data_IF_530681113088
#
_entry.id   IF_530681113088
#
_cell.length_a   1.000
_cell.length_b   1.000
_cell.length_c   1.000
_cell.angle_alpha   90.00
_cell.angle_beta   90.00
_cell.angle_gamma   90.00
#
_symmetry.space_group_name_H-M   'P 1'
#
loop_
_entity.id
_entity.type
_entity.pdbx_description
1 polymer ?
#
# COMPACT_ATOMS: atom_id res chain seq x y z
N UNK A 1 11.68 5.75 15.76
CA UNK A 1 12.10 7.15 15.38
C UNK A 1 13.49 7.58 14.41
N UNK A 2 13.21 8.12 13.41
CA UNK A 2 13.88 8.41 12.05
C UNK A 2 15.00 8.60 12.33
N UNK A 3 16.31 7.77 12.13
CA UNK A 3 17.30 8.08 12.08
C UNK A 3 18.24 8.98 10.75
N UNK A 4 19.30 10.25 11.54
CA UNK A 4 19.91 11.23 10.32
C UNK A 4 20.08 10.90 9.89
N UNK A 5 21.06 9.96 9.57
CA UNK A 5 21.84 9.06 8.38
C UNK A 5 20.90 8.05 7.32
N UNK A 6 19.27 7.47 8.13
CA UNK A 6 17.93 7.66 6.69
C UNK A 6 17.92 8.75 6.09
N UNK A 7 17.39 9.92 7.26
CA UNK A 7 16.83 11.15 6.31
C UNK A 7 18.05 11.28 5.07
N UNK A 8 19.14 11.78 5.70
CA UNK A 8 20.06 12.67 4.61
C UNK A 8 20.58 11.12 3.19
N UNK A 9 20.13 9.84 3.47
CA UNK A 9 20.11 8.74 2.57
C UNK A 9 19.26 8.97 1.81
N UNK A 10 17.93 9.42 1.94
CA UNK A 10 16.40 9.88 1.59
C UNK A 10 16.36 11.01 1.03
N UNK A 11 16.84 11.83 1.33
CA UNK A 11 17.19 12.87 0.74
C UNK A 11 18.23 13.29 -0.94
N UNK A 12 19.45 12.50 -0.23
CA UNK A 12 20.47 12.26 -1.86
C UNK A 12 19.35 11.72 -2.86
N UNK A 13 18.79 10.38 -2.60
CA UNK A 13 18.33 9.13 -3.65
C UNK A 13 16.70 10.31 -4.61
N UNK A 14 16.39 11.07 -3.19
CA UNK A 14 15.55 12.37 -4.13
C UNK A 14 15.88 13.31 -5.04
N UNK A 15 17.43 13.37 -4.83
CA UNK A 15 18.40 14.48 -5.73
C UNK A 15 18.30 13.91 -6.91
N UNK A 16 19.29 12.88 -6.51
CA UNK A 16 20.11 11.94 -7.26
C UNK A 16 19.49 10.96 -7.74
N UNK A 17 18.31 10.19 -8.17
CA UNK A 17 17.80 9.11 -8.86
C UNK A 17 16.50 9.74 -9.39
N UNK A 18 16.35 9.45 -10.83
CA UNK A 18 15.10 9.75 -11.21
C UNK A 18 14.21 8.28 -11.11
N UNK A 19 14.48 7.18 -10.62
CA UNK A 19 14.10 5.92 -10.45
C UNK A 19 12.73 6.26 -9.33
N UNK A 20 11.87 4.88 -9.41
CA UNK A 20 10.89 4.75 -8.77
C UNK A 20 11.11 5.26 -7.32
N UNK A 21 10.00 5.91 -6.69
CA UNK A 21 9.87 6.22 -5.65
C UNK A 21 9.77 5.19 -4.52
N UNK A 22 8.46 4.29 -4.98
CA UNK A 22 8.11 3.39 -4.04
C UNK A 22 8.20 1.76 -4.67
N UNK A 23 8.41 0.71 -3.81
CA UNK A 23 7.98 -0.86 -4.44
C UNK A 23 7.24 -1.57 -3.30
N UNK A 24 6.45 -1.80 -4.12
CA UNK A 24 5.43 -3.04 -2.68
C UNK A 24 6.18 -4.04 -3.25
N UNK A 25 6.52 -5.19 -1.93
CA UNK A 25 6.88 -6.43 -1.87
C UNK A 25 6.20 -7.54 -1.55
N UNK A 26 5.60 -8.18 -2.19
CA UNK A 26 4.67 -9.29 -1.65
C UNK A 26 6.18 -10.59 -1.12
N UNK A 27 6.41 -10.31 0.25
CA UNK A 27 7.09 -11.39 0.96
C UNK A 27 7.15 -12.86 0.98
N UNK A 28 5.73 -12.89 0.56
CA UNK A 28 5.21 -14.46 1.42
C UNK A 28 3.59 -14.23 0.39
N UNK A 29 3.15 -15.59 -0.10
CA UNK A 29 1.97 -15.93 -0.26
C UNK A 29 1.35 -16.52 1.07
N UNK A 30 1.76 -16.79 1.79
CA UNK A 30 0.88 -17.04 3.52
C UNK A 30 -0.01 -16.20 3.66
N UNK A 31 -1.27 -16.52 4.03
CA UNK A 31 -1.90 -16.26 4.46
C UNK A 31 -2.55 -16.81 5.65
N UNK A 32 -3.78 -16.09 7.04
CA UNK A 32 -4.09 -17.15 7.94
C UNK A 32 -5.83 -16.53 7.67
N UNK A 33 -5.57 -15.97 7.29
CA UNK A 33 -7.32 -14.77 6.93
C UNK A 33 -8.26 -15.52 5.36
N UNK A 34 -9.07 -15.47 5.08
CA UNK A 34 -10.17 -16.09 4.01
C UNK A 34 -10.92 -15.05 3.44
N UNK A 35 -9.87 -13.86 3.33
CA UNK A 35 -10.72 -12.43 2.30
C UNK A 35 -11.58 -13.07 1.04
N UNK A 36 -13.29 -12.53 0.96
CA UNK A 36 -13.95 -13.05 0.12
C UNK A 36 -13.47 -12.31 -1.33
N UNK A 37 -12.54 -11.18 -0.79
CA UNK A 37 -12.60 -10.58 -2.06
C UNK A 37 -10.97 -10.90 -2.32
N UNK A 38 -10.48 -11.62 -1.79
CA UNK A 38 -9.18 -11.93 -2.40
C UNK A 38 -8.61 -13.61 -2.36
N UNK A 39 -7.90 -13.73 -3.52
CA UNK A 39 -7.35 -15.21 -3.99
C UNK A 39 -6.27 -15.38 -3.53
N UNK A 40 -5.18 -14.88 -2.61
CA UNK A 40 -4.08 -14.79 -2.14
C UNK A 40 -3.76 -16.19 -1.27
N UNK A 41 -4.80 -15.94 -0.10
CA UNK A 41 -5.24 -17.27 0.68
C UNK A 41 -5.33 -18.47 -0.27
N UNK A 42 -5.99 -18.52 -0.93
CA UNK A 42 -6.25 -19.69 -2.10
C UNK A 42 -5.18 -19.75 -2.90
N UNK A 43 -4.22 -19.59 -3.60
CA UNK A 43 -3.58 -19.71 -3.97
C UNK A 43 -1.89 -19.15 -3.40
N UNK A 44 -2.13 -20.61 -2.40
CA UNK A 44 -0.37 -20.76 -1.60
C UNK A 44 0.34 -21.25 -2.47
N UNK A 45 2.00 -20.26 -2.02
CA UNK A 45 2.91 -20.79 -2.63
C UNK A 45 3.69 -20.99 -1.00
N UNK A 46 4.47 -22.07 -1.08
CA UNK A 46 5.59 -22.18 -0.21
C UNK A 46 7.24 -21.44 -0.51
N UNK A 47 7.21 -21.51 -1.79
CA UNK A 47 8.51 -21.07 -1.75
C UNK A 47 8.54 -19.81 -1.71
N UNK A 48 9.45 -19.01 -1.04
CA UNK A 48 9.57 -17.70 -1.55
C UNK A 48 11.33 -17.09 -0.78
N UNK A 49 12.09 -16.13 -1.50
CA UNK A 49 13.35 -15.79 -1.12
C UNK A 49 13.81 -15.96 0.24
N UNK A 50 14.94 -16.57 0.25
CA UNK A 50 15.49 -16.50 1.75
C UNK A 50 15.45 -15.14 1.96
N UNK A 51 16.26 -14.96 3.45
CA UNK A 51 16.28 -14.06 4.29
C UNK A 51 17.62 -12.86 3.54
N UNK A 52 18.47 -13.93 3.24
CA UNK A 52 19.83 -13.20 2.07
C UNK A 52 19.16 -12.15 0.86
N UNK A 53 18.42 -13.25 0.14
CA UNK A 53 17.77 -12.77 -1.37
C UNK A 53 17.44 -11.66 -1.12
N UNK A 54 16.09 -11.48 0.22
CA UNK A 54 15.26 -10.49 0.32
C UNK A 54 16.26 -8.68 0.55
N UNK A 55 17.16 -9.24 1.49
CA UNK A 55 17.83 -7.90 1.70
C UNK A 55 18.93 -7.87 0.65
N UNK A 56 19.42 -8.56 0.00
CA UNK A 56 19.77 -8.22 -1.49
C UNK A 56 19.23 -7.50 -2.77
N UNK A 57 17.79 -8.14 -2.49
CA UNK A 57 16.89 -7.29 -3.36
C UNK A 57 16.50 -5.91 -2.82
N UNK A 58 16.88 -5.66 -1.57
CA UNK A 58 16.48 -4.01 -0.84
C UNK A 58 17.33 -3.70 -1.01
N UNK A 59 19.07 -4.11 -1.38
CA UNK A 59 19.92 -3.25 -1.93
C UNK A 59 19.67 -2.70 -3.44
N UNK A 60 19.33 -3.61 -4.16
CA UNK A 60 18.78 -3.67 -5.43
C UNK A 60 17.80 -1.93 -5.76
N UNK A 61 17.03 -2.35 -4.87
CA UNK A 61 16.07 -0.74 -4.78
C UNK A 61 16.33 -0.38 -4.32
N UNK A 62 17.38 -0.21 -3.40
CA UNK A 62 18.06 1.34 -2.91
C UNK A 62 18.96 1.65 -3.71
N UNK A 63 19.41 1.03 -4.92
CA UNK A 63 20.61 1.42 -5.71
C UNK A 63 19.82 2.15 -7.02
N UNK A 64 18.22 1.70 -7.26
CA UNK A 64 17.34 2.30 -8.30
C UNK A 64 16.72 3.67 -8.15
N UNK A 65 16.84 3.72 -6.59
CA UNK A 65 16.52 4.88 -5.87
C UNK A 65 14.99 4.77 -5.20
N UNK A 66 14.55 3.30 -5.09
CA UNK A 66 13.28 3.29 -4.15
C UNK A 66 13.42 3.89 -2.86
N UNK A 67 12.63 5.05 -2.32
CA UNK A 67 12.40 5.54 -1.57
C UNK A 67 11.46 4.56 -0.16
N UNK A 68 10.62 4.10 -0.73
CA UNK A 68 9.46 3.69 0.13
C UNK A 68 9.11 2.24 -0.11
N UNK A 69 9.47 1.25 0.77
CA UNK A 69 9.20 0.12 0.64
C UNK A 69 7.93 -0.43 1.99
N UNK A 70 6.84 -1.24 0.55
CA UNK A 70 5.51 -1.62 1.62
C UNK A 70 5.80 -3.27 1.37
N UNK A 71 5.76 -3.84 2.60
CA UNK A 71 6.24 -5.27 2.89
C UNK A 71 3.82 -5.43 2.98
N UNK A 72 4.28 -6.42 2.02
CA UNK A 72 2.74 -6.92 1.98
C UNK A 72 2.37 -8.47 1.16
N UNK A 73 1.59 -9.06 0.64
CA UNK A 73 2.09 -10.48 0.33
C UNK A 73 0.19 -10.85 0.77
N UNK A 74 0.46 -12.57 1.22
CA UNK A 74 -0.88 -12.63 2.28
C UNK A 74 -0.55 -12.13 3.64
N UNK A 75 -0.26 -11.96 4.60
CA UNK A 75 0.01 -11.63 5.82
C UNK A 75 1.77 -11.75 5.88
N UNK A 76 2.63 -10.89 5.60
CA UNK A 76 3.93 -10.69 6.17
C UNK A 76 4.51 -11.39 7.24
N UNK A 77 3.96 -11.01 8.21
CA UNK A 77 4.21 -11.57 9.66
C UNK A 77 3.88 -12.87 10.33
N UNK A 78 3.97 -13.62 8.77
CA UNK A 78 3.35 -14.96 8.79
C UNK A 78 5.07 -15.68 8.44
N UNK A 79 5.93 -14.90 8.11
CA UNK A 79 7.25 -15.09 7.98
C UNK A 79 7.96 -15.12 9.14
N UNK A 80 9.11 -16.29 9.94
CA UNK A 80 9.61 -16.63 11.03
C UNK A 80 10.89 -15.13 10.83
N UNK A 81 11.29 -15.06 9.61
CA UNK A 81 12.34 -14.25 9.42
C UNK A 81 12.24 -12.35 8.91
N UNK A 82 10.87 -12.10 9.13
CA UNK A 82 10.50 -10.99 8.62
C UNK A 82 10.71 -9.74 9.46
N UNK A 83 11.29 -10.26 11.15
CA UNK A 83 11.69 -9.02 11.84
C UNK A 83 13.04 -8.18 11.09
N UNK A 84 13.79 -9.55 11.00
CA UNK A 84 15.03 -9.14 10.31
C UNK A 84 15.22 -8.52 9.06
N UNK A 85 14.51 -8.93 8.43
CA UNK A 85 13.97 -8.12 7.13
C UNK A 85 13.42 -6.76 7.06
N UNK A 86 12.79 -6.42 8.08
CA UNK A 86 12.21 -4.88 8.29
C UNK A 86 13.29 -4.49 9.20
N UNK A 87 14.09 -4.90 10.07
CA UNK A 87 15.06 -3.91 10.60
C UNK A 87 16.02 -4.09 9.69
N UNK A 88 16.69 -4.56 8.48
CA UNK A 88 17.14 -4.13 7.14
C UNK A 88 16.94 -2.92 6.37
N UNK A 89 15.48 -3.19 6.10
CA UNK A 89 14.80 -2.02 5.44
C UNK A 89 14.97 -1.18 6.22
N UNK A 90 14.24 -0.78 7.54
CA UNK A 90 14.10 0.36 8.26
C UNK A 90 14.99 1.20 8.22
N UNK A 91 16.77 0.65 8.18
CA UNK A 91 17.78 1.51 7.94
C UNK A 91 17.76 2.81 6.67
N UNK A 92 16.86 2.37 5.80
CA UNK A 92 17.29 3.07 4.16
C UNK A 92 16.52 3.18 4.01
N UNK A 93 14.82 2.66 3.75
CA UNK A 93 13.74 2.82 3.50
C UNK A 93 12.35 3.49 4.37
N UNK A 94 11.56 4.35 3.78
CA UNK A 94 10.44 4.61 4.19
C UNK A 94 9.35 2.87 4.42
N UNK A 95 9.20 2.84 5.56
CA UNK A 95 8.94 1.21 5.94
C UNK A 95 7.49 0.75 6.59
N UNK A 96 6.26 0.50 5.79
CA UNK A 96 5.33 0.04 6.04
C UNK A 96 5.21 -1.57 5.79
N UNK A 97 4.97 -1.80 7.01
CA UNK A 97 4.05 -3.22 7.12
C UNK A 97 2.33 -3.45 7.17
N UNK A 98 2.19 -4.02 6.19
CA UNK A 98 0.34 -4.44 6.06
C UNK A 98 0.17 -5.66 7.21
N UNK A 99 -0.57 -5.78 8.10
CA UNK A 99 -1.21 -7.04 8.67
C UNK A 99 -2.75 -6.82 8.69
N UNK A 100 -3.82 -7.86 8.66
CA UNK A 100 -5.07 -8.33 9.06
C UNK A 100 -5.51 -8.17 10.45
N UNK A 101 -4.37 -7.48 11.18
CA UNK A 101 -4.95 -7.21 12.37
C UNK A 101 -4.71 -8.35 13.78
N UNK A 102 -4.27 -9.19 12.96
CA UNK A 102 -4.03 -10.90 13.90
C UNK A 102 -2.58 -10.88 14.35
N UNK A 103 -1.53 -10.65 14.07
CA UNK A 103 -0.20 -10.77 14.11
C UNK A 103 0.38 -9.97 15.02
N UNK A 104 0.47 -8.32 14.63
CA UNK A 104 1.34 -7.81 14.93
C UNK A 104 1.65 -7.32 16.43
N UNK A 105 0.41 -7.32 17.37
CA UNK A 105 -0.09 -7.48 18.75
C UNK A 105 0.98 -8.37 19.17
N UNK A 106 1.56 -9.83 18.83
CA UNK A 106 2.20 -10.41 19.41
C UNK A 106 3.39 -10.38 18.78
N UNK A 107 4.25 -9.42 17.85
CA UNK A 107 5.08 -9.70 17.02
C UNK A 107 5.93 -8.27 17.54
N UNK A 108 5.30 -7.32 18.37
CA UNK A 108 5.95 -5.94 18.38
C UNK A 108 7.34 -5.97 17.92
N UNK A 109 8.15 -6.88 18.41
CA UNK A 109 9.97 -6.51 18.57
C UNK A 109 9.92 -7.10 17.33
N UNK A 110 9.58 -7.23 16.06
CA UNK A 110 9.83 -7.28 15.41
C UNK A 110 9.09 -6.47 14.32
N UNK A 111 8.38 -6.03 14.60
CA UNK A 111 8.08 -4.79 13.75
C UNK A 111 8.51 -3.09 14.75
N UNK A 112 9.02 -3.04 15.46
CA UNK A 112 10.06 -2.29 16.44
C UNK A 112 10.35 -0.98 15.24
N UNK A 113 11.12 -1.67 14.23
CA UNK A 113 11.57 -0.27 13.34
C UNK A 113 10.75 -0.37 12.28
N UNK A 114 9.71 -0.71 12.13
CA UNK A 114 8.81 -0.27 10.98
C UNK A 114 8.40 1.37 11.33
N UNK A 115 8.32 2.08 10.17
CA UNK A 115 7.83 3.66 10.20
C UNK A 115 6.09 3.49 10.05
N UNK A 116 5.54 2.16 9.92
CA UNK A 116 3.90 2.58 9.83
C UNK A 116 3.59 1.22 9.74
N UNK A 117 2.67 0.66 10.91
CA UNK A 117 1.96 -0.41 10.73
C UNK A 117 0.48 -0.17 9.97
N UNK A 118 -0.01 -1.15 9.00
CA UNK A 118 -1.15 -0.65 8.55
C UNK A 118 -2.15 -2.16 8.55
N UNK A 119 -3.24 -1.60 9.47
CA UNK A 119 -4.32 -2.69 10.39
C UNK A 119 -5.84 -2.81 8.85
N UNK A 120 -5.34 -3.74 7.92
CA UNK A 120 -6.60 -3.87 7.24
C UNK A 120 -8.28 -4.28 8.30
N UNK A 121 -8.90 -3.12 7.97
CA UNK A 121 -10.04 -3.29 8.90
C UNK A 121 -11.25 -2.13 8.33
N UNK A 122 -11.96 -2.78 7.69
CA UNK A 122 -13.32 -2.13 6.27
C UNK A 122 -14.27 -1.64 7.13
N UNK A 123 -14.67 -1.83 8.07
CA UNK A 123 -15.93 -1.83 9.12
C UNK A 123 -16.28 -1.15 10.42
N UNK A 124 -16.89 -0.55 10.80
CA UNK A 124 -16.70 -0.41 12.53
C UNK A 124 -17.93 -1.82 13.23
N UNK A 125 -18.75 -1.74 12.33
CA UNK A 125 -19.39 -3.66 12.26
C UNK A 125 -18.79 -4.51 12.10
N UNK A 126 -19.27 -5.56 13.46
CA UNK A 126 -18.26 -6.85 13.80
C UNK A 126 -18.42 -7.35 13.01
N UNK A 127 -19.90 -7.92 12.39
CA UNK A 127 -20.31 -9.21 12.00
C UNK A 127 -19.85 -9.01 10.59
N UNK A 128 -20.11 -7.57 10.25
CA UNK A 128 -19.61 -7.10 8.57
C UNK A 128 -18.48 -7.41 8.46
N UNK A 129 -17.77 -6.91 9.67
CA UNK A 129 -15.81 -7.27 8.87
C UNK A 129 -15.81 -8.62 9.07
N UNK A 130 -15.94 -9.13 10.45
CA UNK A 130 -16.00 -10.97 10.03
C UNK A 130 -16.22 -11.81 8.91
N UNK A 131 -17.58 -11.30 8.03
CA UNK A 131 -18.16 -11.52 6.87
C UNK A 131 -16.83 -11.05 5.86
N UNK A 132 -16.63 -10.22 6.09
CA UNK A 132 -15.55 -9.82 4.64
C UNK A 132 -14.10 -10.29 4.78
N UNK A 133 -13.87 -10.42 6.15
CA UNK A 133 -11.99 -11.20 5.64
C UNK A 133 -12.31 -12.77 6.46
N UNK A 134 -13.56 -13.30 6.32
CA UNK A 134 -13.98 -14.84 6.32
C UNK A 134 -13.45 -15.43 7.57
N UNK A 135 -13.56 -14.76 8.55
CA UNK A 135 -13.28 -15.35 9.80
C UNK A 135 -13.60 -14.49 11.09
N UNK A 136 -14.16 -15.65 12.06
CA UNK A 136 -15.28 -15.03 13.09
C UNK A 136 -13.55 -14.06 13.96
N UNK A 137 -14.39 -13.31 14.65
CA UNK A 137 -13.39 -12.68 15.84
C UNK A 137 -12.30 -11.67 15.05
N UNK A 138 -12.60 -11.41 13.62
CA UNK A 138 -11.42 -10.67 13.01
C UNK A 138 -11.37 -9.37 13.64
N UNK A 139 -12.67 -8.61 13.20
CA UNK A 139 -12.94 -7.21 13.84
C UNK A 139 -11.87 -7.34 15.43
N UNK A 140 -12.56 -7.89 16.61
CA UNK A 140 -12.28 -7.45 17.71
C UNK A 140 -10.56 -8.01 17.45
N UNK A 141 -9.73 -8.74 17.35
CA UNK A 141 -8.38 -8.75 17.16
C UNK A 141 -7.67 -7.83 16.37
N UNK A 142 -8.64 -7.19 15.37
CA UNK A 142 -8.00 -5.93 14.38
C UNK A 142 -8.67 -4.84 15.57
N UNK A 143 -9.35 -4.20 16.41
CA UNK A 143 -9.16 -3.03 17.13
C UNK A 143 -8.46 -3.73 18.51
N UNK A 144 -7.90 -4.79 18.60
CA UNK A 144 -7.02 -5.30 19.77
C UNK A 144 -6.22 -5.02 19.91
N UNK A 145 -5.63 -5.11 18.44
CA UNK A 145 -3.89 -4.93 17.98
C UNK A 145 -3.73 -3.44 17.59
N UNK A 146 -4.64 -2.35 17.16
CA UNK A 146 -4.64 -1.44 16.75
C UNK A 146 -4.58 -0.71 18.66
N UNK A 147 -5.10 -0.76 19.51
CA UNK A 147 -4.90 -0.12 21.00
C UNK A 147 -3.88 -0.93 21.27
N UNK A 148 -3.17 -2.25 21.04
CA UNK A 148 -1.90 -2.63 21.87
C UNK A 148 -0.92 -1.86 20.77
N UNK A 149 -0.37 -1.65 19.57
CA UNK A 149 0.26 -1.43 19.07
C UNK A 149 0.81 0.96 19.59
N UNK A 150 -0.63 1.08 19.52
CA UNK A 150 -0.54 2.48 20.00
C UNK A 150 -0.32 2.44 21.45
N UNK A 151 -0.58 1.44 22.12
CA UNK A 151 0.13 1.66 23.74
C UNK A 151 1.73 1.71 23.97
N UNK A 152 2.06 0.82 22.75
CA UNK A 152 3.68 -0.10 22.57
C UNK A 152 4.48 1.44 21.99
N UNK A 153 3.50 2.17 21.50
CA UNK A 153 4.38 3.18 20.42
C UNK A 153 4.56 3.24 19.11
N UNK A 154 3.93 2.04 18.88
CA UNK A 154 4.13 1.88 17.71
C UNK A 154 3.27 3.05 16.44
N UNK A 155 3.79 3.49 15.32
CA UNK A 155 2.96 4.03 14.26
C UNK A 155 1.38 3.60 13.76
N UNK A 156 0.47 3.15 14.28
CA UNK A 156 -0.27 2.07 13.63
C UNK A 156 -1.51 3.43 13.17
N UNK A 157 -1.74 2.74 11.93
CA UNK A 157 -2.93 3.14 11.64
C UNK A 157 -4.33 2.23 10.64
N UNK A 158 -4.99 2.27 10.38
CA UNK A 158 -5.89 1.69 9.49
C UNK A 158 -5.96 1.68 8.10
N UNK A 159 -6.85 0.86 7.31
CA UNK A 159 -6.20 0.88 5.90
C UNK A 159 -7.94 -0.11 5.41
N UNK A 160 -9.09 0.83 5.07
CA UNK A 160 -10.53 -0.03 4.52
C UNK A 160 -10.33 -0.41 3.03
N UNK A 161 -10.75 -1.36 2.87
CA UNK A 161 -10.88 -1.35 1.24
C UNK A 161 -12.41 -0.72 1.46
N UNK A 162 -12.19 0.38 0.56
CA UNK A 162 -13.69 0.64 0.06
C UNK A 162 -14.61 0.26 -0.83
N UNK A 163 -15.42 -0.40 -0.69
CA UNK A 163 -16.25 -1.09 -1.42
C UNK A 163 -17.76 -0.85 -1.50
N UNK A 164 -19.05 -1.27 -2.22
CA UNK A 164 -20.12 -1.25 -2.35
C UNK A 164 -20.89 -1.53 -0.77
N UNK A 165 -20.11 -2.41 0.16
CA UNK A 165 -20.47 -2.78 1.42
C UNK A 165 -20.55 -2.32 2.49
N UNK A 166 -19.57 -1.18 2.40
CA UNK A 166 -19.17 -0.23 3.62
C UNK A 166 -19.08 1.18 2.72
N UNK A 167 -19.60 1.83 2.10
CA UNK A 167 -19.45 2.64 1.21
C UNK A 167 -19.77 4.04 1.74
N UNK A 168 -21.52 3.86 2.48
CA UNK A 168 -22.30 4.30 3.04
C UNK A 168 -21.49 4.83 4.74
N UNK A 169 -20.39 3.95 4.89
CA UNK A 169 -19.83 4.12 6.41
C UNK A 169 -18.38 4.78 6.70
N UNK A 170 -18.00 5.03 5.23
CA UNK A 170 -16.87 5.77 5.18
C UNK A 170 -16.45 6.50 5.79
N UNK A 171 -17.46 7.62 5.86
CA UNK A 171 -17.10 9.23 6.30
C UNK A 171 -17.35 8.52 8.16
N UNK A 172 -18.14 8.27 8.81
CA UNK A 172 -17.99 7.44 10.12
C UNK A 172 -16.97 6.65 10.45
N UNK A 173 -17.02 6.11 9.60
CA UNK A 173 -15.89 5.24 10.14
C UNK A 173 -14.05 6.03 9.84
N UNK A 174 -13.97 7.35 9.20
CA UNK A 174 -12.99 8.17 9.15
C UNK A 174 -13.00 8.99 10.59
N UNK A 175 -13.82 9.38 10.70
CA UNK A 175 -14.52 10.00 12.23
C UNK A 175 -14.10 9.37 13.26
N UNK A 176 -14.29 7.96 13.52
CA UNK A 176 -14.14 6.93 14.71
C UNK A 176 -12.44 7.01 14.78
N UNK A 177 -11.77 7.14 13.72
CA UNK A 177 -10.49 6.97 13.85
C UNK A 177 -9.72 8.09 14.46
N UNK A 178 -9.92 9.31 13.23
CA UNK A 178 -9.59 10.48 13.40
C UNK A 178 -9.83 11.21 15.13
N UNK A 179 -10.50 10.96 16.01
CA UNK A 179 -11.44 11.55 16.96
C UNK A 179 -9.87 10.18 17.70
N UNK A 180 -9.48 9.16 17.71
CA UNK A 180 -8.43 8.26 18.49
C UNK A 180 -7.53 8.85 17.86
N UNK A 181 -7.07 9.57 17.39
CA UNK A 181 -5.28 10.17 16.88
C UNK A 181 -5.07 9.56 15.93
N UNK A 182 -5.77 8.19 15.12
CA UNK A 182 -5.09 6.80 14.35
C UNK A 182 -5.37 7.32 12.77
N UNK A 183 -4.37 7.40 12.33
CA UNK A 183 -3.97 7.46 10.70
C UNK A 183 -5.24 6.56 9.64
N UNK A 184 -6.00 6.69 8.78
CA UNK A 184 -6.85 6.40 7.67
C UNK A 184 -5.71 6.61 6.81
N UNK A 185 -5.55 5.06 6.07
CA UNK A 185 -5.20 5.00 4.71
C UNK A 185 -6.54 4.44 3.93
N UNK A 186 -6.63 4.80 2.50
CA UNK A 186 -7.81 4.04 2.00
C UNK A 186 -7.02 3.24 0.71
N UNK A 187 -8.03 1.92 0.27
CA UNK A 187 -8.15 0.94 -0.99
C UNK A 187 -9.50 0.90 -1.10
N UNK A 188 -9.20 1.43 -2.75
CA UNK A 188 -10.64 0.73 -3.40
C UNK A 188 -10.71 -0.70 -3.72
N UNK A 189 -12.00 -1.26 -3.49
CA UNK A 189 -12.19 -2.34 -4.21
C UNK A 189 -12.02 -2.68 -5.72
N UNK A 190 -10.96 -3.42 -6.35
CA UNK A 190 -10.63 -3.42 -7.50
C UNK A 190 -10.19 -5.22 -7.76
N UNK A 191 -10.73 -5.43 -8.97
CA UNK A 191 -10.30 -6.89 -9.19
C UNK A 191 -9.41 -7.27 -10.19
N UNK A 192 -8.84 -8.53 -10.27
CA UNK A 192 -7.76 -8.82 -11.04
C UNK A 192 -8.41 -8.70 -13.04
N UNK A 193 -8.07 -7.82 -13.41
CA UNK A 193 -8.31 -7.67 -14.93
C UNK A 193 -7.21 -8.85 -15.77
N UNK A 194 -7.45 -9.93 -15.89
CA UNK A 194 -6.57 -10.73 -17.15
C UNK A 194 -5.87 -9.94 -17.94
N UNK A 195 -4.41 -9.91 -17.68
CA UNK A 195 -3.04 -9.94 -18.29
C UNK A 195 -3.08 -11.64 -18.61
N UNK A 196 -1.68 -12.14 -19.86
CA UNK A 196 -1.72 -13.39 -19.78
C UNK A 196 -1.22 -14.31 -18.56
N UNK A 197 -0.10 -13.56 -17.77
CA UNK A 197 0.16 -14.35 -16.33
C UNK A 197 0.21 -13.08 -15.63
N UNK A 198 -0.02 -13.24 -14.32
CA UNK A 198 0.16 -12.10 -13.25
C UNK A 198 1.25 -12.60 -12.33
N UNK A 199 1.88 -11.16 -12.13
CA UNK A 199 2.77 -11.54 -11.22
C UNK A 199 2.49 -12.02 -9.74
N UNK A 200 1.36 -11.63 -9.17
CA UNK A 200 1.10 -11.70 -7.88
C UNK A 200 -0.46 -11.40 -7.81
N UNK A 201 -1.56 -12.37 -8.24
CA UNK A 201 -3.01 -12.28 -8.45
C UNK A 201 -3.22 -12.22 -6.45
N UNK A 202 -4.55 -11.13 -6.94
CA UNK A 202 -4.68 -10.41 -5.29
C UNK A 202 -6.27 -10.13 -5.52
N UNK A 203 -7.33 -9.65 -6.21
CA UNK A 203 -8.48 -9.03 -5.73
C UNK A 203 -9.23 -10.16 -6.95
N UNK A 204 -10.07 -11.07 -6.44
CA UNK A 204 -11.45 -11.56 -7.17
C UNK A 204 -12.54 -10.59 -7.10
N UNK A 205 -13.54 -10.93 -8.92
CA UNK A 205 -14.46 -10.00 -9.39
C UNK A 205 -15.08 -10.81 -8.03
N UNK A 206 -15.61 -9.65 -7.28
CA UNK A 206 -17.42 -9.98 -6.24
C UNK A 206 -18.58 -9.33 -6.13
N UNK A 207 -19.99 -9.45 -7.18
CA UNK A 207 -20.63 -8.10 -7.58
C UNK A 207 -21.21 -7.77 -5.92
N UNK A 208 -21.18 -8.43 -5.09
CA UNK A 208 -21.03 -7.43 -3.48
C UNK A 208 -20.36 -6.20 -3.26
N UNK A 209 -19.51 -6.22 -3.95
CA UNK A 209 -17.75 -5.38 -3.43
C UNK A 209 -18.56 -4.48 -4.32
N UNK A 210 -18.77 -4.61 -5.94
CA UNK A 210 -18.25 -3.44 -6.51
C UNK A 210 -19.09 -2.07 -6.56
N UNK A 211 -18.48 -1.43 -6.45
CA UNK A 211 -19.32 0.22 -6.01
C UNK A 211 -20.07 0.36 -7.39
N UNK A 212 -21.20 0.57 -7.03
CA UNK A 212 -22.81 0.65 -8.00
C UNK A 212 -22.99 2.03 -7.73
N UNK A 213 -22.68 2.69 -6.64
CA UNK A 213 -23.60 4.25 -6.58
C UNK A 213 -22.60 4.76 -6.28
N UNK A 214 -21.92 5.57 -7.68
CA UNK A 214 -21.07 5.99 -7.75
C UNK A 214 -20.84 7.73 -7.37
N UNK A 215 -21.86 8.03 -7.31
CA UNK A 215 -22.02 9.42 -6.96
C UNK A 215 -22.03 9.55 -5.16
N UNK A 216 -22.38 8.39 -4.58
CA UNK A 216 -21.92 8.68 -3.47
C UNK A 216 -20.55 8.56 -3.23
N UNK A 217 -19.57 7.76 -4.04
CA UNK A 217 -17.85 7.63 -3.68
C UNK A 217 -17.58 8.80 -4.21
N UNK A 218 -18.05 9.64 -4.98
CA UNK A 218 -17.53 10.90 -5.51
C UNK A 218 -17.51 12.40 -4.80
N UNK A 219 -19.21 12.20 -3.57
CA UNK A 219 -19.46 12.73 -2.48
C UNK A 219 -18.40 12.26 -1.56
N UNK A 220 -18.07 11.58 -1.40
CA UNK A 220 -17.18 10.57 -0.57
C UNK A 220 -15.85 11.51 -0.59
N UNK A 221 -15.33 11.36 -1.18
CA UNK A 221 -13.79 12.15 -2.04
C UNK A 221 -13.93 13.72 -1.89
N UNK A 222 -15.68 14.51 -2.03
CA UNK A 222 -15.27 15.85 -1.73
C UNK A 222 -15.12 15.86 0.23
N UNK A 223 -16.24 15.15 0.72
CA UNK A 223 -16.40 15.42 2.16
C UNK A 223 -14.55 14.94 2.63
N UNK A 224 -13.64 14.10 2.16
CA UNK A 224 -12.91 13.77 2.57
C UNK A 224 -11.71 14.74 2.51
N UNK A 225 -11.54 15.62 1.46
CA UNK A 225 -11.06 16.65 0.89
C UNK A 225 -11.46 17.97 2.07
N UNK A 226 -12.83 18.19 2.21
CA UNK A 226 -13.28 19.65 3.38
C UNK A 226 -12.23 19.01 4.58
N UNK A 227 -12.55 17.78 5.13
CA UNK A 227 -12.35 17.28 6.39
C UNK A 227 -10.79 17.48 6.65
N UNK A 228 -9.56 17.25 5.81
CA UNK A 228 -8.34 17.34 5.14
C UNK A 228 -8.03 18.40 5.96
N UNK A 229 -8.74 19.74 5.25
CA UNK A 229 -8.14 21.21 5.63
C UNK A 229 -8.70 21.54 7.60
N UNK A 230 -9.50 20.58 8.21
CA UNK A 230 -9.91 20.73 9.44
C UNK A 230 -9.12 19.85 10.09
N UNK A 231 -8.89 18.85 10.00
CA UNK A 231 -8.52 17.55 10.39
C UNK A 231 -6.83 16.85 10.26
N UNK A 232 -5.94 16.12 10.76
CA UNK A 232 -5.21 15.80 10.62
C UNK A 232 -5.73 14.18 10.27
N UNK A 233 -4.65 12.97 10.53
CA UNK A 233 -4.96 11.34 10.52
C UNK A 233 -5.70 11.13 9.30
N UNK A 234 -6.25 11.86 8.11
CA UNK A 234 -6.29 11.38 6.59
C UNK A 234 -5.50 11.26 5.82
N UNK A 235 -4.86 10.08 4.80
CA UNK A 235 -3.76 9.80 4.13
C UNK A 235 -4.02 9.68 2.95
N UNK A 236 -4.93 10.61 2.30
CA UNK A 236 -5.00 10.75 1.31
C UNK A 236 -4.55 11.72 0.69
N UNK A 237 -4.38 12.47 -0.64
CA UNK A 237 -4.44 13.78 -1.31
C UNK A 237 -5.47 14.08 -1.84
N UNK A 238 -5.42 15.38 -1.90
CA UNK A 238 -6.43 16.07 -2.80
C UNK A 238 -6.31 16.00 -4.24
N UNK A 239 -5.23 15.70 -4.44
CA UNK A 239 -4.75 15.42 -6.21
C UNK A 239 -5.66 13.96 -6.38
N UNK A 240 -5.28 12.88 -5.36
CA UNK A 240 -5.88 11.48 -5.20
C UNK A 240 -7.46 11.29 -5.55
N UNK A 241 -8.04 12.28 -4.50
CA UNK A 241 -9.28 12.18 -4.09
C UNK A 241 -10.06 12.65 -5.37
N UNK A 242 -9.70 13.90 -5.91
CA UNK A 242 -9.84 14.33 -7.64
C UNK A 242 -10.07 13.41 -8.32
N UNK A 243 -9.15 12.57 -8.63
CA UNK A 243 -8.88 11.25 -9.68
C UNK A 243 -9.82 10.51 -9.59
N UNK A 244 -10.18 10.13 -8.40
CA UNK A 244 -11.17 9.16 -7.70
C UNK A 244 -12.61 9.62 -8.31
N UNK A 245 -12.74 11.03 -8.04
CA UNK A 245 -14.32 11.59 -7.79
C UNK A 245 -14.23 11.80 -9.46
N UNK A 246 -12.79 11.88 -10.11
CA UNK A 246 -13.27 11.86 -11.92
C UNK A 246 -13.80 11.00 -12.24
N UNK A 247 -13.17 10.03 -11.92
CA UNK A 247 -13.25 8.69 -12.62
C UNK A 247 -14.97 7.99 -12.24
N UNK A 248 -15.16 8.33 -10.50
CA UNK A 248 -16.35 7.72 -10.48
C UNK A 248 -17.76 8.72 -11.23
N UNK A 249 -17.29 10.03 -11.68
CA UNK A 249 -18.28 10.66 -11.63
C UNK A 249 -18.67 10.61 -13.71
N UNK A 250 -17.83 10.43 -14.61
CA UNK A 250 -16.97 10.18 -15.81
C UNK A 250 -16.92 8.86 -16.27
N UNK A 251 -16.07 7.93 -15.70
CA UNK A 251 -16.29 6.82 -15.86
C UNK A 251 -14.16 6.72 -16.71
N UNK A 252 -13.77 7.93 -16.75
CA UNK A 252 -12.54 8.25 -17.59
C UNK A 252 -11.25 8.60 -16.78
N UNK A 253 -10.55 8.08 -16.52
CA UNK A 253 -8.80 8.54 -15.93
C UNK A 253 -8.77 10.04 -16.37
N UNK A 254 -8.30 10.75 -15.17
CA UNK A 254 -7.21 11.60 -15.43
C UNK A 254 -5.67 11.85 -14.99
N UNK A 255 -5.41 10.39 -15.14
CA UNK A 255 -4.14 10.08 -15.24
C UNK A 255 -3.35 9.05 -16.12
N UNK A 256 -2.09 9.31 -16.63
CA UNK A 256 -1.47 8.11 -17.00
C UNK A 256 -0.68 6.98 -16.07
N UNK A 257 -0.71 6.29 -16.27
CA UNK A 257 0.39 5.08 -15.49
C UNK A 257 1.59 5.36 -15.29
N UNK A 258 2.40 5.48 -14.07
CA UNK A 258 3.57 5.73 -14.38
C UNK A 258 4.56 4.44 -13.75
N UNK A 259 4.19 3.31 -14.30
CA UNK A 259 4.67 1.96 -13.24
C UNK A 259 6.10 1.84 -14.44
N UNK A 260 6.93 1.14 -13.10
CA UNK A 260 8.60 1.49 -13.50
C UNK A 260 9.39 2.92 -13.44
N UNK A 261 8.35 3.66 -13.48
CA UNK A 261 9.04 5.32 -13.14
C UNK A 261 8.70 5.16 -12.04
N UNK A 262 7.79 5.46 -11.43
CA UNK A 262 7.44 5.94 -9.52
C UNK A 262 7.18 4.92 -9.30
N UNK A 263 6.77 3.45 -9.43
CA UNK A 263 6.33 2.39 -8.79
C UNK A 263 6.62 1.07 -9.47
N UNK A 264 7.11 0.18 -8.50
CA UNK A 264 7.38 -0.94 -9.10
C UNK A 264 6.57 -2.42 -8.11
N UNK A 265 6.27 -3.52 -8.50
CA UNK A 265 6.30 -4.59 -7.44
C UNK A 265 7.08 -5.72 -7.17
N UNK A 266 7.62 -6.44 -6.53
CA UNK A 266 8.25 -7.69 -6.50
C UNK A 266 7.80 -8.41 -5.35
N UNK A 267 7.68 -9.90 -6.24
CA UNK A 267 6.43 -10.61 -6.01
C UNK A 267 7.43 -11.83 -4.86
N UNK A 268 7.34 -13.06 -4.13
CA UNK A 268 7.84 -13.28 -3.09
C UNK A 268 9.05 -14.43 -4.14
N UNK A 269 9.11 -14.35 -5.41
CA UNK A 269 10.31 -15.28 -5.76
C UNK A 269 11.32 -14.53 -6.10
N UNK A 270 10.84 -13.17 -6.07
CA UNK A 270 11.76 -11.97 -6.35
C UNK A 270 11.63 -11.51 -7.78
N UNK A 271 10.61 -11.83 -8.45
CA UNK A 271 9.94 -11.35 -10.16
C UNK A 271 9.72 -9.90 -9.76
N UNK A 272 9.93 -9.06 -10.89
CA UNK A 272 9.72 -7.58 -10.78
C UNK A 272 8.60 -7.71 -11.62
N UNK A 273 7.53 -6.74 -11.54
CA UNK A 273 6.89 -6.39 -12.66
C UNK A 273 6.22 -5.26 -12.29
N UNK A 274 5.57 -4.25 -13.27
CA UNK A 274 5.07 -2.91 -13.61
C UNK A 274 3.98 -2.82 -12.11
N UNK A 275 3.05 -3.88 -12.35
CA UNK A 275 1.95 -4.09 -11.10
C UNK A 275 1.43 -5.46 -11.09
N UNK A 276 1.19 -5.75 -10.17
CA UNK A 276 0.40 -7.17 -9.92
C UNK A 276 -0.11 -8.20 -10.62
N UNK A 277 -1.12 -7.17 -11.63
CA UNK A 277 -1.96 -7.32 -12.49
C UNK A 277 -0.74 -8.34 -14.19
N UNK A 278 0.51 -7.63 -13.84
CA UNK A 278 1.17 -7.45 -15.13
C UNK A 278 2.46 -8.66 -14.87
N UNK A 279 2.62 -9.66 -16.35
CA UNK A 279 3.82 -10.17 -16.25
C UNK A 279 5.21 -9.99 -16.08
N UNK A 280 5.76 -10.49 -15.02
CA UNK A 280 6.96 -10.62 -14.35
C UNK A 280 8.16 -9.94 -16.01
N UNK A 281 8.74 -9.01 -15.88
CA UNK A 281 9.89 -8.21 -16.49
C UNK A 281 10.96 -8.90 -16.57
N UNK A 282 11.32 -9.38 -15.04
CA UNK A 282 12.87 -9.63 -14.75
C UNK A 282 13.15 -10.57 -13.21
N UNK A 283 13.69 -10.96 -13.31
CA UNK A 283 14.40 -11.27 -11.60
C UNK A 283 14.80 -10.16 -11.04
N UNK A 284 14.58 -9.86 -9.56
CA UNK A 284 15.37 -8.83 -9.32
C UNK A 284 16.62 -8.66 -9.36
N UNK A 285 17.34 -9.53 -9.38
CA UNK A 285 18.72 -9.86 -9.31
C UNK A 285 19.33 -9.21 -10.59
N UNK A 286 18.65 -9.42 -11.81
CA UNK A 286 18.81 -9.26 -13.19
C UNK A 286 18.18 -7.29 -13.60
N UNK A 287 17.55 -7.18 -12.55
CA UNK A 287 16.55 -5.52 -12.32
C UNK A 287 17.89 -4.67 -13.01
N UNK A 288 19.11 -4.95 -11.80
CA UNK A 288 20.46 -3.25 -12.18
C UNK A 288 20.97 -3.72 -13.85
N UNK A 289 21.39 -4.56 -14.67
CA UNK A 289 21.95 -5.11 -16.42
C UNK A 289 20.19 -4.38 -16.60
N UNK A 290 19.68 -4.14 -16.63
CA UNK A 290 18.68 -3.78 -17.89
C UNK A 290 17.44 -2.56 -17.45
N UNK A 291 17.64 -2.06 -16.28
CA UNK A 291 17.07 -0.82 -15.74
C UNK A 291 17.25 0.47 -16.27
N UNK A 292 18.33 0.46 -17.42
CA UNK A 292 18.65 1.78 -18.06
C UNK A 292 18.83 1.26 -19.57
N UNK A 293 18.16 0.01 -19.96
CA UNK A 293 17.88 -0.34 -21.04
C UNK A 293 16.99 0.36 -22.42
N UNK A 294 16.98 0.11 -23.43
CA UNK A 294 16.09 0.56 -24.46
C UNK A 294 14.85 -0.62 -24.10
N UNK A 295 15.03 -1.76 -23.62
CA UNK A 295 14.02 -2.78 -23.12
C UNK A 295 12.76 -1.92 -22.32
N UNK A 296 13.46 -1.56 -21.05
CA UNK A 296 12.71 -0.81 -19.84
C UNK A 296 12.11 0.37 -20.33
N UNK A 297 12.69 1.08 -20.89
CA UNK A 297 12.43 2.18 -21.99
C UNK A 297 11.05 2.16 -22.69
N UNK A 298 10.88 1.30 -23.28
CA UNK A 298 10.05 1.11 -23.86
C UNK A 298 8.72 0.57 -23.30
N UNK A 299 9.05 -0.38 -22.19
CA UNK A 299 7.98 -0.70 -21.24
C UNK A 299 7.24 0.80 -20.51
N UNK A 300 7.81 1.61 -19.95
CA UNK A 300 7.95 2.94 -19.30
C UNK A 300 6.67 3.12 -20.66
N UNK A 301 6.84 3.71 -21.75
CA UNK A 301 6.22 4.12 -22.74
C UNK A 301 5.04 3.28 -22.60
N UNK A 302 4.95 2.05 -22.91
CA UNK A 302 3.71 1.26 -23.04
C UNK A 302 2.87 1.36 -21.86
N UNK A 303 3.07 1.47 -20.79
CA UNK A 303 2.57 1.62 -19.72
C UNK A 303 1.58 3.15 -19.39
N UNK A 304 2.51 4.24 -19.88
CA UNK A 304 2.19 5.31 -20.07
C UNK A 304 0.80 5.58 -20.14
N UNK A 305 0.56 4.55 -22.04
CA UNK A 305 -1.02 4.18 -22.41
C UNK A 305 -1.89 3.09 -21.77
N UNK A 306 -1.40 2.76 -20.51
CA UNK A 306 -2.31 1.73 -20.10
C UNK A 306 -4.26 2.46 -19.39
N UNK A 307 -4.80 1.89 -19.56
CA UNK A 307 -6.22 2.57 -19.37
C UNK A 307 -7.14 1.70 -18.29
N UNK A 308 -6.44 0.44 -17.96
CA UNK A 308 -7.08 0.05 -16.97
C UNK A 308 -7.23 -0.54 -15.12
N UNK A 309 -6.09 0.58 -14.97
CA UNK A 309 -6.04 0.67 -13.54
C UNK A 309 -7.22 1.24 -12.89
N UNK A 310 -7.45 0.93 -11.71
CA UNK A 310 -8.54 1.45 -10.58
C UNK A 310 -7.89 0.91 -8.99
N UNK A 311 -6.94 0.07 -8.78
CA UNK A 311 -6.09 0.16 -7.85
C UNK A 311 -5.70 1.22 -7.14
N UNK A 312 -6.39 1.89 -6.14
CA UNK A 312 -5.93 3.07 -5.64
C UNK A 312 -4.49 3.48 -4.89
N UNK A 313 -3.33 2.31 -4.66
CA UNK A 313 -1.96 1.74 -4.58
C UNK A 313 -1.63 2.96 -6.08
N UNK A 314 -1.88 2.11 -7.04
CA UNK A 314 -1.29 2.76 -7.96
C UNK A 314 -1.54 3.85 -8.43
N UNK A 315 -2.67 4.21 -8.59
CA UNK A 315 -3.04 5.72 -8.92
C UNK A 315 -2.41 6.62 -8.22
N UNK A 316 -2.21 6.37 -6.54
CA UNK A 316 -1.59 7.35 -5.70
C UNK A 316 -0.28 7.70 -6.62
N UNK A 317 0.70 6.52 -6.51
CA UNK A 317 1.89 6.62 -7.41
C UNK A 317 1.69 7.08 -8.51
N UNK A 318 0.93 7.27 -9.43
CA UNK A 318 0.71 8.04 -10.68
C UNK A 318 0.66 9.22 -10.79
N UNK A 319 -0.23 9.57 -9.63
CA UNK A 319 -0.62 11.22 -10.13
C UNK A 319 0.59 12.23 -9.46
N UNK A 320 1.29 11.26 -8.72
CA UNK A 320 2.39 11.53 -7.58
C UNK A 320 3.51 11.59 -8.59
N UNK A 321 3.98 11.26 -9.67
CA UNK A 321 5.23 10.93 -10.43
C UNK A 321 5.79 12.29 -10.62
N UNK A 322 7.44 11.76 -10.33
CA UNK A 322 8.37 12.55 -10.25
C UNK A 322 8.59 13.89 -8.94
N UNK A 323 9.42 15.05 -9.57
CA UNK A 323 9.73 15.99 -8.05
C UNK A 323 8.34 16.55 -7.87
N UNK A 324 7.98 17.04 -8.65
CA UNK A 324 6.76 17.77 -8.28
C UNK A 324 5.65 16.92 -7.31
N UNK A 325 5.70 15.75 -7.62
CA UNK A 325 4.31 14.92 -7.20
C UNK A 325 4.91 14.75 -5.48
N UNK A 326 6.23 14.76 -5.52
CA UNK A 326 6.94 14.40 -4.01
C UNK A 326 6.46 15.42 -2.92
N UNK A 327 6.62 17.17 -4.00
CA UNK A 327 6.51 18.25 -3.30
C UNK A 327 5.04 18.53 -3.00
N UNK A 328 3.93 17.56 -3.77
CA UNK A 328 2.37 18.38 -3.61
C UNK A 328 2.16 17.10 -2.52
N UNK A 329 2.87 15.89 -2.33
CA UNK A 329 2.59 15.18 -1.21
C UNK A 329 3.19 15.73 -0.16
N UNK A 330 4.44 16.14 -0.02
CA UNK A 330 4.50 17.51 1.46
C UNK A 330 3.65 18.01 1.83
N UNK A 331 3.19 18.92 0.74
CA UNK A 331 2.15 20.36 1.37
C UNK A 331 1.31 19.58 1.59
N UNK A 332 0.80 18.81 1.12
CA UNK A 332 -1.25 18.22 1.44
C UNK A 332 -0.88 17.66 2.95
N UNK A 333 0.08 16.63 3.08
CA UNK A 333 0.55 15.95 4.39
C UNK A 333 0.88 16.91 5.20
N UNK A 334 1.36 18.17 5.09
CA UNK A 334 2.15 18.93 6.19
C UNK A 334 1.14 19.02 7.65
N UNK A 335 -0.26 18.73 7.53
CA UNK A 335 -0.78 18.58 8.73
C UNK A 335 -0.87 17.53 9.61
N UNK A 336 -0.61 16.44 8.75
CA UNK A 336 -0.01 14.88 9.46
C UNK A 336 0.99 14.48 10.06
N UNK A 337 2.14 15.41 9.30
CA UNK A 337 3.65 15.51 9.67
C UNK A 337 3.46 16.13 11.22
N UNK A 338 2.54 17.49 11.00
CA UNK A 338 2.87 17.95 12.61
C UNK A 338 2.11 16.81 14.00
N UNK A 339 1.06 16.21 13.84
CA UNK A 339 0.45 15.17 14.34
C UNK A 339 1.27 13.84 14.77
N UNK A 340 2.28 14.17 13.82
CA UNK A 340 3.64 12.69 13.65
C UNK A 340 4.66 13.75 14.72
N UNK A 341 5.34 14.82 14.49
CA UNK A 341 6.20 15.52 15.09
C UNK A 341 5.86 15.88 16.34
N UNK A 342 4.33 15.88 16.89
CA UNK A 342 3.91 16.88 18.07
C UNK A 342 4.25 15.95 19.08
N UNK A 343 4.64 14.82 19.33
CA UNK A 343 4.85 13.57 20.23
C UNK A 343 6.50 13.24 20.78
#
# INVERSE_FOLDING_TARGET
MISYSKVLSIIKRVVTSSGPRHAQIFVTRKCNYRCRNCNVWANQDFQELSTEEVKRSLDILRDIGVLEIVFSGGNPLLRDDIGEIIDYASKYFITTVYDNGSLAANKIDEIRNADFVAISLDTLDEKKNDYLKGVNGAWRRAMETIDILKREGIHVGVSPTISQMNLYETIDFTKFFIKREIPVWYCLYAYDYSFNNSAFSIGIKNDEYEINDKETLAEICSILMEMKKKCGCIYITDRTLKAIRHLALTGERSWECRALENFLVVDHLGRVSSCHCRDPIASIFDLPKIWKSPYIERLRNEYRQCTRCVYLCYIFYSVHAGFPGLIDIIIDQRKNVKAYMGK
#
